data_IF_744286816594
#
_entry.id   IF_744286816594
#
_cell.length_a   1.000
_cell.length_b   1.000
_cell.length_c   1.000
_cell.angle_alpha   90.00
_cell.angle_beta   90.00
_cell.angle_gamma   90.00
#
_symmetry.space_group_name_H-M   'P 1'
#
loop_
_entity.id
_entity.type
_entity.pdbx_description
1 polymer ?
#
# COMPACT_ATOMS: atom_id res chain seq x y z
N UNK A 1 -23.37 -64.68 -23.99
CA UNK A 1 -24.21 -65.32 -25.04
C UNK A 1 -23.41 -63.39 -25.70
N UNK A 2 -22.82 -63.35 -27.08
CA UNK A 2 -22.36 -62.37 -27.42
C UNK A 2 -21.26 -61.36 -26.70
N UNK A 3 -20.09 -61.08 -27.17
CA UNK A 3 -18.96 -61.34 -28.42
C UNK A 3 -19.15 -60.36 -29.66
N UNK A 4 -18.45 -59.50 -29.75
CA UNK A 4 -17.38 -58.78 -30.87
C UNK A 4 -17.42 -57.47 -30.43
N UNK A 5 -16.16 -56.95 -30.60
CA UNK A 5 -15.18 -56.16 -31.24
C UNK A 5 -15.56 -55.45 -32.28
N UNK A 6 -14.94 -54.04 -32.47
CA UNK A 6 -13.61 -53.85 -32.65
C UNK A 6 -13.84 -52.35 -33.32
N UNK A 7 -12.69 -51.34 -33.05
CA UNK A 7 -11.88 -50.45 -34.01
C UNK A 7 -11.04 -49.62 -33.66
N UNK A 8 -9.42 -50.03 -33.84
CA UNK A 8 -8.37 -48.65 -33.35
C UNK A 8 -8.57 -47.94 -34.38
N UNK A 9 -7.91 -46.77 -34.31
CA UNK A 9 -6.95 -46.21 -35.28
C UNK A 9 -5.61 -45.20 -34.40
N UNK A 10 -4.46 -45.83 -35.16
CA UNK A 10 -3.31 -45.19 -34.73
C UNK A 10 -3.01 -43.91 -35.99
N UNK A 11 -2.46 -43.16 -35.39
CA UNK A 11 -2.17 -42.34 -36.33
C UNK A 11 -0.54 -41.35 -35.76
N UNK A 12 0.79 -41.94 -35.67
CA UNK A 12 1.60 -41.30 -35.41
C UNK A 12 2.08 -40.37 -36.24
N UNK A 13 2.93 -39.61 -35.55
CA UNK A 13 3.78 -38.22 -36.34
C UNK A 13 3.08 -37.05 -36.78
N UNK A 14 3.58 -36.10 -36.24
CA UNK A 14 4.43 -34.66 -36.56
C UNK A 14 4.72 -33.63 -35.41
N UNK A 15 6.13 -33.76 -35.35
CA UNK A 15 6.40 -32.39 -34.65
C UNK A 15 6.42 -31.23 -35.41
N UNK A 16 6.12 -30.13 -34.52
CA UNK A 16 6.06 -28.73 -35.17
C UNK A 16 6.94 -27.67 -34.23
N UNK A 17 8.01 -27.14 -34.94
CA UNK A 17 8.63 -26.31 -33.70
C UNK A 17 8.01 -25.58 -32.73
N UNK A 18 8.64 -25.34 -31.75
CA UNK A 18 7.98 -24.17 -31.15
C UNK A 18 8.54 -23.15 -31.17
N UNK A 19 7.97 -22.25 -32.31
CA UNK A 19 8.14 -20.79 -32.77
C UNK A 19 8.29 -19.82 -31.98
N UNK A 20 9.73 -19.23 -31.49
CA UNK A 20 9.40 -18.18 -30.34
C UNK A 20 8.56 -16.81 -30.42
N UNK A 21 7.71 -16.99 -29.74
CA UNK A 21 6.42 -15.54 -30.41
C UNK A 21 6.80 -14.41 -29.32
N UNK A 22 7.28 -13.64 -29.56
CA UNK A 22 8.03 -12.11 -29.15
C UNK A 22 6.65 -11.61 -29.13
N UNK A 23 6.29 -11.57 -28.03
CA UNK A 23 4.51 -11.18 -27.36
C UNK A 23 4.75 -9.30 -28.16
N UNK A 24 4.17 -9.02 -28.88
CA UNK A 24 4.26 -8.08 -29.98
C UNK A 24 2.66 -7.63 -28.54
N UNK A 25 3.11 -5.80 -28.08
CA UNK A 25 2.29 -5.26 -27.19
C UNK A 25 1.55 -4.77 -28.01
N UNK A 26 0.07 -4.84 -28.63
CA UNK A 26 -0.19 -3.88 -29.26
C UNK A 26 -1.36 -3.22 -27.63
N UNK A 27 -0.67 -1.96 -27.60
CA UNK A 27 -1.38 -0.92 -27.29
C UNK A 27 -2.36 -0.06 -28.06
N UNK A 28 -3.55 -0.19 -27.64
CA UNK A 28 -4.47 0.82 -28.40
C UNK A 28 -4.22 1.90 -27.54
N UNK A 29 -3.61 2.89 -28.45
CA UNK A 29 -3.12 4.27 -28.47
C UNK A 29 -4.78 5.35 -28.12
N UNK A 30 -5.17 5.61 -27.15
CA UNK A 30 -5.90 6.62 -26.53
C UNK A 30 -5.09 8.04 -26.56
N UNK A 31 -5.27 8.51 -28.47
CA UNK A 31 -4.88 9.96 -28.42
C UNK A 31 -4.86 11.05 -27.76
N UNK A 32 -5.58 11.15 -26.65
CA UNK A 32 -5.91 12.25 -26.03
C UNK A 32 -5.00 13.06 -25.55
N UNK A 33 -3.75 12.01 -24.76
CA UNK A 33 -2.73 12.48 -23.93
C UNK A 33 -1.70 13.68 -24.04
N UNK A 34 -1.53 13.73 -26.14
CA UNK A 34 -0.49 13.88 -26.44
C UNK A 34 -0.92 15.74 -26.84
N UNK A 35 -2.31 15.96 -27.18
CA UNK A 35 -2.39 17.10 -28.01
C UNK A 35 -2.80 17.88 -26.22
N UNK A 36 -2.81 17.36 -25.24
CA UNK A 36 -3.01 18.44 -24.00
C UNK A 36 -1.44 18.80 -23.54
N UNK A 37 -0.82 17.51 -23.26
CA UNK A 37 1.38 18.29 -23.65
C UNK A 37 1.50 19.15 -24.99
N UNK A 38 0.94 19.30 -25.82
CA UNK A 38 1.65 20.18 -26.99
C UNK A 38 1.04 21.73 -26.88
N UNK A 39 -0.52 22.01 -26.48
CA UNK A 39 -0.89 23.07 -25.75
C UNK A 39 -0.35 23.51 -24.66
N UNK A 40 0.14 23.05 -23.75
CA UNK A 40 1.07 22.77 -22.66
C UNK A 40 2.32 23.45 -22.60
N UNK A 41 3.15 23.24 -23.93
CA UNK A 41 4.41 23.67 -23.78
C UNK A 41 4.87 24.63 -24.79
N UNK A 42 3.37 24.93 -25.97
CA UNK A 42 3.11 25.88 -26.42
C UNK A 42 3.41 27.77 -25.73
N UNK A 43 2.48 26.95 -25.05
CA UNK A 43 1.75 28.37 -23.71
C UNK A 43 3.17 28.62 -22.94
N UNK A 44 3.84 28.06 -22.32
CA UNK A 44 5.07 28.35 -21.87
C UNK A 44 6.36 29.09 -22.57
N UNK A 45 6.11 28.88 -24.03
CA UNK A 45 7.21 29.21 -24.54
C UNK A 45 6.90 31.15 -24.98
N UNK A 46 5.55 31.43 -24.70
CA UNK A 46 4.93 32.97 -25.05
C UNK A 46 5.07 33.62 -24.46
N UNK A 47 4.83 32.70 -22.79
CA UNK A 47 5.27 33.97 -21.33
C UNK A 47 6.81 34.46 -20.95
N UNK A 48 7.59 33.53 -21.49
CA UNK A 48 9.13 33.78 -20.88
C UNK A 48 9.30 34.81 -21.73
N UNK A 49 8.91 35.54 -22.54
CA UNK A 49 9.84 36.60 -23.04
C UNK A 49 9.53 38.38 -22.76
N UNK A 50 8.77 38.52 -21.62
CA UNK A 50 8.33 39.88 -21.08
C UNK A 50 9.03 39.57 -19.93
N UNK A 51 9.83 39.82 -18.92
CA UNK A 51 9.62 40.49 -17.41
C UNK A 51 11.48 40.35 -17.02
N UNK A 52 12.25 41.18 -17.34
CA UNK A 52 13.67 41.10 -16.51
C UNK A 52 13.12 42.92 -15.76
N UNK A 53 12.96 42.50 -14.58
CA UNK A 53 13.11 43.39 -13.46
C UNK A 53 13.42 42.74 -12.53
N UNK A 54 14.99 43.49 -11.98
CA UNK A 54 15.51 43.36 -10.66
C UNK A 54 14.49 43.15 -9.64
N UNK A 55 15.20 42.34 -8.43
CA UNK A 55 14.47 42.36 -7.24
C UNK A 55 15.57 41.17 -6.88
N UNK A 56 15.98 41.94 -5.48
CA UNK A 56 16.82 41.33 -4.83
C UNK A 56 16.71 39.90 -3.70
N UNK A 57 17.57 39.09 -3.50
CA UNK A 57 17.01 38.04 -3.01
C UNK A 57 17.31 38.39 -1.39
N UNK A 58 15.84 37.60 -0.87
CA UNK A 58 15.96 37.41 0.51
C UNK A 58 15.58 36.01 0.65
N UNK A 59 16.73 35.70 1.22
CA UNK A 59 16.85 33.89 1.33
C UNK A 59 16.22 33.63 2.71
N UNK A 60 14.53 33.38 2.49
CA UNK A 60 13.79 32.63 3.78
C UNK A 60 14.38 31.24 3.91
N UNK A 61 14.57 30.86 5.36
CA UNK A 61 15.63 29.32 5.70
C UNK A 61 14.76 28.20 5.63
N UNK A 62 12.95 28.25 5.15
CA UNK A 62 12.34 27.54 5.28
C UNK A 62 12.14 25.99 3.90
N UNK A 63 13.41 24.99 4.12
CA UNK A 63 13.57 24.39 3.72
C UNK A 63 12.35 23.45 3.37
N UNK A 64 11.17 23.25 2.76
CA UNK A 64 10.39 22.37 2.60
C UNK A 64 10.95 21.35 2.03
N UNK A 65 11.30 20.02 2.89
CA UNK A 65 11.82 18.82 2.72
C UNK A 65 10.74 18.57 1.64
N UNK A 66 10.92 18.65 0.45
CA UNK A 66 10.12 17.62 -0.58
C UNK A 66 10.43 16.34 -1.03
N UNK A 67 8.88 15.51 -0.58
CA UNK A 67 9.01 14.08 -0.48
C UNK A 67 9.40 13.74 -2.06
N UNK A 68 10.16 12.50 -2.22
CA UNK A 68 10.58 11.97 -3.50
C UNK A 68 9.10 11.35 -4.49
N UNK A 69 9.68 11.65 -5.39
CA UNK A 69 8.83 11.58 -6.93
C UNK A 69 7.75 9.97 -7.08
N UNK A 70 6.78 9.46 -7.06
CA UNK A 70 6.71 8.15 -7.43
C UNK A 70 7.53 7.54 -8.31
N UNK A 71 8.04 7.90 -9.38
CA UNK A 71 8.56 7.40 -10.54
C UNK A 71 10.24 7.15 -9.65
N UNK A 72 10.68 7.78 -8.60
CA UNK A 72 11.59 7.63 -8.10
C UNK A 72 11.77 6.57 -7.07
N UNK A 73 10.81 6.08 -5.82
CA UNK A 73 10.21 5.06 -4.89
C UNK A 73 10.74 3.71 -6.05
N UNK A 74 9.82 3.79 -7.23
CA UNK A 74 9.57 2.45 -7.81
C UNK A 74 10.54 1.64 -8.68
N UNK A 75 11.55 2.70 -9.01
CA UNK A 75 13.17 2.62 -8.77
C UNK A 75 13.86 1.92 -7.95
N UNK A 76 14.09 2.87 -6.99
CA UNK A 76 14.25 2.22 -5.19
C UNK A 76 13.98 0.99 -5.17
N UNK A 77 12.51 0.58 -5.67
CA UNK A 77 11.70 -0.89 -5.06
C UNK A 77 12.41 -1.89 -5.63
N UNK A 78 12.73 -1.52 -7.45
CA UNK A 78 13.25 -2.73 -8.14
C UNK A 78 14.65 -3.05 -7.55
N UNK A 79 15.77 -1.84 -7.67
CA UNK A 79 16.72 -2.26 -7.38
C UNK A 79 17.02 -2.82 -6.05
N UNK A 80 16.26 -2.46 -4.87
CA UNK A 80 16.43 -3.33 -3.58
C UNK A 80 16.41 -4.73 -3.92
N UNK A 81 15.39 -5.77 -4.48
CA UNK A 81 14.90 -6.86 -4.81
C UNK A 81 16.59 -7.20 -5.53
N UNK A 82 17.08 -6.29 -6.64
CA UNK A 82 17.83 -6.72 -7.11
C UNK A 82 19.27 -6.89 -6.60
N UNK A 83 19.83 -6.63 -5.00
CA UNK A 83 20.25 -6.71 -4.54
C UNK A 83 20.41 -7.67 -3.21
N UNK A 84 19.42 -8.12 -3.15
CA UNK A 84 19.13 -9.17 -2.59
C UNK A 84 19.94 -10.65 -2.67
N UNK A 85 20.50 -11.24 -2.13
CA UNK A 85 21.24 -11.75 -2.63
C UNK A 85 21.03 -13.67 -1.95
N UNK A 86 19.94 -13.59 -0.97
CA UNK A 86 20.05 -14.68 -0.29
C UNK A 86 18.93 -15.56 -1.32
N UNK A 87 18.42 -15.74 -1.89
CA UNK A 87 17.81 -16.82 -2.87
C UNK A 87 19.24 -17.31 -3.51
N UNK A 88 20.30 -16.82 -4.04
CA UNK A 88 21.28 -17.32 -4.78
C UNK A 88 22.85 -17.83 -3.53
N UNK A 89 22.53 -17.14 -2.43
CA UNK A 89 23.16 -17.92 -1.78
C UNK A 89 22.70 -19.05 -1.03
N UNK A 90 24.12 -20.06 -0.45
CA UNK A 90 23.57 -21.37 0.18
C UNK A 90 22.76 -21.00 1.27
N UNK A 91 22.03 -22.57 1.97
CA UNK A 91 21.42 -22.37 3.09
C UNK A 91 22.51 -21.98 4.00
N UNK A 92 23.62 -22.56 4.47
CA UNK A 92 24.74 -22.66 5.47
C UNK A 92 24.92 -20.81 5.59
N UNK A 93 25.50 -20.45 4.21
CA UNK A 93 26.05 -18.86 4.00
C UNK A 93 24.83 -18.22 4.81
N UNK A 94 23.21 -18.05 4.30
CA UNK A 94 22.74 -17.27 4.51
C UNK A 94 22.57 -17.45 6.03
N UNK A 95 22.39 -18.75 7.04
CA UNK A 95 22.20 -18.42 8.47
C UNK A 95 23.47 -17.71 8.97
N UNK A 96 25.08 -18.09 8.42
CA UNK A 96 25.83 -17.36 8.87
C UNK A 96 25.57 -15.76 9.26
N UNK A 97 25.25 -15.52 7.52
CA UNK A 97 25.26 -14.14 7.42
C UNK A 97 24.14 -13.66 8.05
N UNK A 98 22.89 -13.93 8.72
CA UNK A 98 21.94 -13.57 10.03
C UNK A 98 22.31 -14.15 10.96
N UNK A 99 23.49 -14.51 11.05
CA UNK A 99 23.68 -15.16 12.81
C UNK A 99 22.66 -15.83 13.43
N UNK A 100 22.67 -16.98 12.56
CA UNK A 100 21.15 -17.60 12.68
C UNK A 100 22.00 -19.54 12.70
N UNK A 101 21.50 -20.36 13.55
CA UNK A 101 21.94 -21.57 13.31
C UNK A 101 20.66 -22.59 12.82
N UNK A 102 21.05 -23.67 12.72
CA UNK A 102 19.71 -24.93 12.30
C UNK A 102 19.08 -24.58 13.91
N UNK A 103 19.09 -24.54 14.73
CA UNK A 103 18.45 -24.54 15.89
C UNK A 103 17.36 -23.27 15.61
N UNK A 104 17.75 -22.44 15.20
CA UNK A 104 17.37 -21.36 15.54
C UNK A 104 18.14 -20.19 16.14
N UNK A 105 17.15 -19.08 16.53
CA UNK A 105 17.84 -17.76 17.60
C UNK A 105 17.52 -18.13 18.91
N UNK A 106 18.53 -17.77 19.73
CA UNK A 106 18.26 -17.51 21.07
C UNK A 106 16.78 -16.79 21.18
N UNK A 107 15.84 -17.25 22.47
CA UNK A 107 15.11 -15.97 22.41
C UNK A 107 15.27 -14.55 22.82
N UNK A 108 16.49 -14.52 23.58
CA UNK A 108 16.99 -13.41 24.38
C UNK A 108 17.66 -12.67 23.51
N UNK A 109 18.51 -12.79 22.19
CA UNK A 109 18.65 -11.94 20.97
C UNK A 109 17.26 -11.87 19.89
N UNK A 110 16.94 -13.20 20.06
CA UNK A 110 15.36 -12.59 18.86
C UNK A 110 14.71 -11.34 19.88
N UNK A 111 14.73 -11.26 21.24
CA UNK A 111 14.14 -10.07 21.69
C UNK A 111 14.90 -8.65 21.64
N UNK A 112 16.08 -9.09 21.74
CA UNK A 112 16.87 -7.96 21.42
C UNK A 112 16.88 -7.33 19.61
N UNK A 113 16.83 -8.21 18.88
CA UNK A 113 16.20 -7.76 17.47
C UNK A 113 15.27 -7.16 17.55
N UNK A 114 13.77 -7.77 17.79
CA UNK A 114 12.29 -7.25 17.82
C UNK A 114 12.73 -5.59 18.56
N UNK A 115 13.75 -5.52 19.45
CA UNK A 115 13.66 -4.33 19.62
C UNK A 115 14.36 -3.20 19.28
N UNK A 116 15.16 -3.62 18.21
CA UNK A 116 15.98 -3.07 17.48
C UNK A 116 15.41 -2.84 15.83
N UNK A 117 14.91 -3.52 15.55
CA UNK A 117 14.30 -3.93 13.95
C UNK A 117 12.68 -3.41 13.86
N UNK A 118 12.03 -3.47 15.08
CA UNK A 118 10.89 -3.35 15.42
C UNK A 118 9.85 -4.99 14.34
N UNK A 119 8.75 -4.39 15.12
CA UNK A 119 7.85 -5.86 14.45
C UNK A 119 7.68 -5.61 12.92
N UNK A 120 7.36 -7.44 13.20
CA UNK A 120 6.86 -7.78 11.57
C UNK A 120 5.42 -7.31 12.11
N UNK A 121 4.95 -6.00 11.34
CA UNK A 121 3.61 -5.39 11.25
C UNK A 121 3.65 -4.15 9.65
N UNK A 122 2.75 -5.02 9.24
CA UNK A 122 2.98 -3.92 7.42
C UNK A 122 2.82 -1.97 8.19
N UNK A 123 2.97 -1.72 7.36
CA UNK A 123 3.16 -0.04 7.05
C UNK A 123 1.84 0.74 7.48
N UNK A 124 0.81 0.59 8.61
CA UNK A 124 -0.19 1.35 8.74
C UNK A 124 -0.28 2.61 8.92
N UNK A 125 -0.49 3.68 8.39
CA UNK A 125 -0.53 5.07 8.09
C UNK A 125 -1.04 5.59 9.49
N UNK A 126 -0.48 5.81 10.74
CA UNK A 126 -0.90 6.33 11.44
C UNK A 126 -1.77 7.64 11.44
N UNK A 127 -3.23 7.21 12.09
CA UNK A 127 -4.15 8.72 11.59
C UNK A 127 -3.97 9.63 12.79
N UNK A 128 -4.02 10.70 12.87
CA UNK A 128 -3.67 11.44 13.61
C UNK A 128 -5.26 12.04 14.20
N UNK A 129 -6.01 11.04 14.48
CA UNK A 129 -7.55 11.85 15.07
C UNK A 129 -7.89 12.93 15.51
N UNK A 130 -6.99 13.56 15.99
CA UNK A 130 -7.62 14.52 16.05
C UNK A 130 -7.19 16.04 14.93
N UNK A 131 -6.46 15.45 14.11
CA UNK A 131 -6.47 16.07 12.80
C UNK A 131 -7.51 16.03 11.67
N UNK A 132 -7.91 14.82 11.76
CA UNK A 132 -9.04 14.30 11.71
C UNK A 132 -10.09 14.45 11.70
N UNK A 133 -10.35 14.61 12.85
CA UNK A 133 -11.63 15.58 13.04
C UNK A 133 -11.64 17.14 13.50
N UNK A 134 -10.44 17.42 13.37
CA UNK A 134 -10.44 18.72 12.72
C UNK A 134 -10.90 19.34 11.27
N UNK A 135 -10.27 18.32 10.05
CA UNK A 135 -10.66 17.85 9.14
C UNK A 135 -12.16 18.16 8.57
N UNK A 136 -12.48 17.11 9.57
CA UNK A 136 -14.10 17.10 9.81
C UNK A 136 -15.18 17.95 10.00
N UNK A 137 -14.64 18.94 11.09
CA UNK A 137 -15.55 20.59 11.43
C UNK A 137 -15.61 21.39 10.49
N UNK A 138 -13.75 21.53 10.02
CA UNK A 138 -13.37 22.73 9.21
C UNK A 138 -12.70 22.24 7.55
N UNK A 139 -12.86 21.14 7.26
CA UNK A 139 -12.69 21.04 5.86
C UNK A 139 -13.42 21.11 4.81
N UNK A 140 -13.74 21.66 3.61
CA UNK A 140 -14.21 21.22 2.76
C UNK A 140 -15.60 22.40 2.26
N UNK A 141 -17.28 22.53 2.68
CA UNK A 141 -18.08 22.84 2.33
C UNK A 141 -18.45 23.63 3.91
N UNK A 142 -17.92 22.73 5.19
CA UNK A 142 -17.97 23.04 6.35
C UNK A 142 -17.41 24.89 6.97
N UNK A 143 -16.26 24.98 5.74
CA UNK A 143 -15.46 26.10 6.00
C UNK A 143 -16.61 27.31 5.55
N UNK A 144 -17.37 27.12 4.82
CA UNK A 144 -18.05 28.32 3.81
C UNK A 144 -19.39 28.37 5.23
N UNK A 145 -20.22 27.07 5.70
CA UNK A 145 -21.11 27.28 7.10
C UNK A 145 -20.43 27.87 8.28
N UNK A 146 -19.18 27.95 8.74
CA UNK A 146 -18.87 28.46 9.74
C UNK A 146 -18.64 30.20 9.18
N UNK A 147 -17.93 30.58 8.43
CA UNK A 147 -18.03 32.10 7.76
C UNK A 147 -19.33 32.49 7.89
N UNK A 148 -20.85 31.68 7.81
CA UNK A 148 -22.01 32.19 7.99
C UNK A 148 -22.42 32.55 9.65
N UNK A 149 -22.17 31.31 9.82
CA UNK A 149 -21.93 31.36 12.01
C UNK A 149 -21.18 32.72 12.04
N UNK A 150 -20.04 32.93 11.74
CA UNK A 150 -19.25 34.60 11.92
C UNK A 150 -20.40 35.70 11.59
N UNK A 151 -20.78 35.66 10.64
CA UNK A 151 -21.80 36.81 9.80
C UNK A 151 -22.81 36.70 10.81
N UNK A 152 -23.85 35.67 11.02
CA UNK A 152 -25.10 35.52 12.10
C UNK A 152 -24.47 36.29 13.68
N UNK A 153 -23.46 35.90 13.71
CA UNK A 153 -22.76 36.76 15.39
C UNK A 153 -22.44 38.06 15.23
N UNK A 154 -21.92 38.55 13.85
CA UNK A 154 -21.83 40.08 13.60
C UNK A 154 -22.72 41.03 13.75
N UNK A 155 -23.86 40.37 12.37
CA UNK A 155 -25.43 40.58 12.59
C UNK A 155 -26.26 40.67 14.04
N UNK A 156 -25.70 39.64 14.93
CA UNK A 156 -25.87 40.04 16.42
C UNK A 156 -25.98 41.23 17.15
N UNK A 157 -24.16 41.02 17.39
CA UNK A 157 -23.15 41.77 18.19
C UNK A 157 -21.99 41.68 17.00
N UNK A 158 -21.58 43.07 17.19
CA UNK A 158 -22.18 44.33 17.08
C UNK A 158 -23.17 45.41 16.14
N UNK A 159 -23.29 44.52 14.80
CA UNK A 159 -24.55 45.38 14.52
C UNK A 159 -25.49 45.62 14.79
N UNK A 160 -26.16 44.56 15.77
CA UNK A 160 -27.59 45.02 16.29
C UNK A 160 -27.94 45.56 17.28
N UNK A 161 -26.98 46.33 17.79
CA UNK A 161 -27.46 47.20 18.89
C UNK A 161 -27.78 48.56 18.32
N UNK A 162 -28.85 48.68 18.95
CA UNK A 162 -29.40 49.03 20.43
C UNK A 162 -30.51 48.13 20.93
N UNK A 163 -31.10 46.88 19.65
CA UNK A 163 -32.23 46.25 19.66
C UNK A 163 -31.74 44.96 18.61
N UNK A 164 -30.81 43.77 19.81
CA UNK A 164 -30.90 43.09 18.90
C UNK A 164 -31.56 42.10 18.61
N UNK A 165 -31.41 41.19 17.39
CA UNK A 165 -32.51 40.33 17.07
C UNK A 165 -32.56 39.08 17.62
N UNK A 166 -33.76 38.41 18.11
CA UNK A 166 -33.15 37.26 19.34
C UNK A 166 -33.02 35.88 17.87
N UNK A 167 -33.68 36.54 16.43
CA UNK A 167 -33.74 35.50 15.47
C UNK A 167 -32.05 35.32 14.86
N UNK A 168 -31.18 35.87 14.94
CA UNK A 168 -29.88 35.82 14.47
C UNK A 168 -28.93 34.76 15.06
N UNK A 169 -29.72 35.14 16.50
CA UNK A 169 -28.44 33.97 17.56
C UNK A 169 -29.64 32.42 17.20
N UNK A 170 -30.77 32.53 16.95
CA UNK A 170 -31.43 31.37 16.76
C UNK A 170 -30.72 30.88 15.16
N UNK A 171 -30.64 31.73 14.04
CA UNK A 171 -30.04 30.88 12.72
C UNK A 171 -28.38 30.76 13.38
N UNK A 172 -27.78 31.24 13.78
CA UNK A 172 -26.23 30.84 14.23
C UNK A 172 -26.60 29.58 14.93
N UNK A 173 -27.07 29.43 15.89
CA UNK A 173 -27.22 28.22 16.39
C UNK A 173 -27.94 27.02 15.85
N UNK A 174 -28.96 27.10 14.62
CA UNK A 174 -29.15 26.51 13.95
C UNK A 174 -28.10 25.54 12.86
N UNK A 175 -27.33 27.02 12.32
CA UNK A 175 -25.96 26.52 11.57
C UNK A 175 -25.15 25.75 11.92
N UNK A 176 -24.65 26.12 13.26
CA UNK A 176 -24.01 25.01 14.10
C UNK A 176 -24.34 23.92 14.34
N UNK A 177 -25.62 23.47 14.51
CA UNK A 177 -26.27 22.27 14.92
C UNK A 177 -26.06 21.25 13.25
N UNK A 178 -26.48 22.04 11.86
CA UNK A 178 -25.63 21.63 10.58
C UNK A 178 -24.43 21.14 10.34
N UNK A 179 -23.46 22.22 11.08
CA UNK A 179 -22.08 22.12 11.00
C UNK A 179 -21.92 20.17 12.22
N UNK A 180 -22.41 19.99 12.94
CA UNK A 180 -22.21 19.30 14.03
C UNK A 180 -22.46 17.81 13.19
N UNK A 181 -23.91 17.84 12.68
CA UNK A 181 -24.28 16.70 11.71
C UNK A 181 -23.75 16.34 10.90
N UNK A 182 -23.14 17.27 9.84
CA UNK A 182 -22.19 17.40 8.85
C UNK A 182 -21.05 16.50 9.23
N UNK A 183 -20.71 17.10 10.63
CA UNK A 183 -19.15 16.31 10.24
C UNK A 183 -19.10 14.62 11.49
N UNK A 184 -20.09 14.75 11.71
CA UNK A 184 -20.77 13.43 12.27
C UNK A 184 -21.09 12.49 11.23
N UNK A 185 -21.67 12.67 9.97
CA UNK A 185 -21.97 11.89 8.44
C UNK A 185 -20.30 11.67 8.12
N UNK A 186 -19.95 12.75 8.08
CA UNK A 186 -18.22 12.73 7.24
C UNK A 186 -17.30 11.54 8.21
N UNK A 187 -17.36 11.72 9.34
CA UNK A 187 -16.84 10.36 10.24
C UNK A 187 -17.33 9.52 10.32
N UNK A 188 -18.72 9.19 10.50
CA UNK A 188 -19.15 8.02 9.65
C UNK A 188 -18.84 7.21 8.19
N UNK A 189 -18.98 8.09 7.60
CA UNK A 189 -18.59 7.94 6.05
C UNK A 189 -17.06 7.16 5.93
N UNK A 190 -15.78 7.81 6.64
CA UNK A 190 -14.82 7.38 6.85
C UNK A 190 -14.53 6.34 7.76
N UNK A 191 -15.10 5.98 8.71
CA UNK A 191 -14.88 5.05 9.76
C UNK A 191 -15.78 3.59 8.86
N UNK A 192 -16.96 3.49 7.69
CA UNK A 192 -16.74 2.61 6.87
C UNK A 192 -16.05 2.36 5.97
N UNK A 193 -15.55 3.24 5.45
CA UNK A 193 -14.40 2.83 4.54
C UNK A 193 -12.84 2.37 5.23
N UNK A 194 -12.42 2.98 6.24
CA UNK A 194 -11.58 2.41 7.21
C UNK A 194 -12.00 1.05 7.51
N UNK A 195 -12.93 0.14 7.27
CA UNK A 195 -13.46 -1.08 8.08
C UNK A 195 -12.75 -2.13 7.14
N UNK A 196 -13.12 -1.77 5.39
CA UNK A 196 -12.40 -2.53 4.59
C UNK A 196 -10.92 -2.35 4.40
N UNK A 197 -9.74 -1.82 4.87
CA UNK A 197 -8.47 -1.81 5.27
C UNK A 197 -8.42 -2.82 6.30
N UNK A 198 -8.45 -2.84 7.34
CA UNK A 198 -8.69 -3.55 8.16
C UNK A 198 -8.77 -4.89 7.87
N UNK A 199 -9.65 -4.80 7.41
CA UNK A 199 -9.76 -6.88 6.87
C UNK A 199 -8.90 -7.35 5.62
N UNK A 200 -8.27 -6.41 5.22
CA UNK A 200 -6.72 -6.65 4.38
C UNK A 200 -5.82 -7.23 5.63
N UNK A 201 -5.81 -6.60 6.63
CA UNK A 201 -4.71 -6.74 7.53
C UNK A 201 -5.04 -7.79 8.22
N UNK A 202 -5.81 -7.97 8.14
CA UNK A 202 -6.62 -9.32 9.00
C UNK A 202 -6.31 -10.65 8.33
N UNK A 203 -5.64 -10.76 7.18
CA UNK A 203 -5.25 -11.47 6.03
C UNK A 203 -3.92 -11.90 6.40
N UNK A 204 -3.52 -11.69 7.68
CA UNK A 204 -2.08 -11.69 7.89
C UNK A 204 -2.38 -13.03 9.31
N UNK A 205 -1.87 -14.11 8.87
CA UNK A 205 -1.11 -15.46 10.28
C UNK A 205 -1.31 -14.36 11.22
N UNK A 206 -2.24 -14.74 12.37
CA UNK A 206 -1.93 -14.58 13.72
C UNK A 206 -0.64 -15.10 14.69
N UNK A 207 -0.24 -16.45 14.13
CA UNK A 207 0.78 -16.93 15.05
C UNK A 207 1.67 -17.87 13.85
N UNK A 208 2.89 -17.57 14.58
CA UNK A 208 3.57 -18.47 13.66
C UNK A 208 4.51 -19.85 14.69
N UNK A 209 5.01 -20.79 13.83
CA UNK A 209 5.72 -21.81 14.46
C UNK A 209 7.02 -21.31 13.95
N UNK A 210 8.04 -21.08 14.98
CA UNK A 210 9.33 -20.68 14.99
C UNK A 210 10.33 -22.11 16.03
N UNK A 211 11.38 -21.70 15.46
CA UNK A 211 12.39 -23.03 16.08
C UNK A 211 13.37 -21.86 16.54
N UNK A 212 13.43 -21.84 17.99
CA UNK A 212 14.21 -20.84 18.77
C UNK A 212 14.85 -21.97 19.93
N UNK A 213 16.12 -21.30 20.21
CA UNK A 213 16.88 -22.17 20.64
C UNK A 213 16.80 -23.87 20.69
N UNK A 214 16.66 -24.77 19.73
CA UNK A 214 16.15 -25.61 19.27
C UNK A 214 14.80 -26.08 19.96
N UNK A 215 14.23 -25.26 19.85
CA UNK A 215 12.98 -25.57 20.79
C UNK A 215 11.49 -25.12 19.73
N UNK A 216 10.66 -25.85 19.28
CA UNK A 216 9.48 -25.30 18.37
C UNK A 216 8.60 -24.59 19.42
N UNK A 217 8.45 -23.59 19.05
CA UNK A 217 7.38 -22.57 19.66
C UNK A 217 6.37 -21.48 18.84
N UNK A 218 5.41 -21.45 19.79
CA UNK A 218 4.15 -20.52 19.22
C UNK A 218 4.39 -19.12 18.95
N UNK A 219 4.63 -18.29 18.16
CA UNK A 219 5.32 -16.63 18.57
C UNK A 219 4.01 -16.00 17.42
N UNK A 220 3.53 -14.52 18.15
CA UNK A 220 2.88 -13.96 17.49
C UNK A 220 3.63 -13.60 16.15
N UNK A 221 2.72 -13.48 14.63
CA UNK A 221 3.74 -13.28 13.72
C UNK A 221 4.17 -11.88 14.01
N UNK A 222 3.51 -11.38 14.65
CA UNK A 222 4.34 -9.68 14.61
C UNK A 222 5.42 -9.55 15.29
N UNK A 223 5.93 -10.28 16.05
CA UNK A 223 7.18 -10.97 16.77
C UNK A 223 8.37 -11.64 16.36
N UNK A 224 8.01 -11.77 15.27
CA UNK A 224 8.86 -12.42 14.12
C UNK A 224 10.40 -11.31 13.75
N UNK A 225 11.24 -12.01 13.39
CA UNK A 225 12.61 -10.96 13.59
C UNK A 225 13.12 -11.46 12.21
N UNK A 226 13.92 -11.06 11.27
CA UNK A 226 15.01 -11.50 10.43
C UNK A 226 15.93 -12.74 11.60
N UNK A 227 16.27 -13.99 10.82
CA UNK A 227 17.08 -14.66 11.15
C UNK A 227 15.93 -15.71 11.87
N UNK A 228 14.78 -15.88 12.30
CA UNK A 228 14.22 -16.89 12.88
C UNK A 228 14.03 -17.93 11.95
N UNK A 229 13.86 -19.12 12.27
CA UNK A 229 13.21 -20.23 11.54
C UNK A 229 12.67 -20.43 11.79
N UNK A 230 11.27 -20.35 10.73
CA UNK A 230 9.96 -20.82 11.17
C UNK A 230 9.46 -22.30 10.24
N UNK A 231 8.54 -22.95 10.78
CA UNK A 231 8.00 -24.03 10.39
C UNK A 231 6.49 -23.75 9.98
N UNK A 232 6.45 -23.94 8.61
CA UNK A 232 4.94 -23.85 7.84
C UNK A 232 4.57 -25.19 7.25
N UNK A 233 3.24 -25.50 7.74
CA UNK A 233 2.66 -26.34 6.84
C UNK A 233 1.47 -25.97 5.98
N UNK A 234 0.80 -27.27 5.46
CA UNK A 234 -0.29 -27.04 4.63
C UNK A 234 -1.27 -26.21 5.06
N UNK A 235 -1.95 -25.39 4.54
CA UNK A 235 -3.07 -24.37 5.37
C UNK A 235 -2.76 -23.34 6.32
N UNK A 236 -1.29 -23.52 6.26
CA UNK A 236 -0.86 -22.39 6.71
C UNK A 236 -0.22 -20.60 5.65
N UNK A 237 -0.06 -19.84 6.18
CA UNK A 237 -0.10 -18.76 5.38
C UNK A 237 1.43 -18.15 6.15
N UNK A 238 2.42 -17.91 4.87
CA UNK A 238 3.53 -17.16 4.82
C UNK A 238 4.30 -16.37 5.74
N UNK A 239 4.24 -16.30 7.25
CA UNK A 239 4.30 -14.83 7.86
C UNK A 239 5.23 -13.91 8.04
N UNK A 240 6.13 -14.39 7.00
CA UNK A 240 6.94 -13.47 6.14
C UNK A 240 8.04 -13.89 5.13
N UNK A 241 8.90 -12.90 4.73
CA UNK A 241 9.69 -13.29 3.30
C UNK A 241 10.53 -14.15 3.75
N UNK A 242 10.50 -15.66 3.81
CA UNK A 242 11.36 -16.90 4.07
C UNK A 242 12.31 -17.53 3.31
N UNK A 243 13.43 -17.70 3.11
CA UNK A 243 14.17 -18.48 2.33
C UNK A 243 14.13 -19.96 2.86
N UNK A 244 13.96 -21.13 2.04
CA UNK A 244 13.39 -22.22 2.11
C UNK A 244 15.22 -23.30 2.56
N UNK A 245 14.65 -23.75 3.43
CA UNK A 245 15.94 -24.20 4.24
C UNK A 245 15.82 -25.75 3.79
N UNK A 246 14.58 -26.84 4.42
CA UNK A 246 14.35 -27.77 4.27
C UNK A 246 12.67 -27.98 3.37
N UNK A 247 12.17 -28.43 2.71
CA UNK A 247 10.85 -29.06 2.00
C UNK A 247 10.78 -30.28 1.95
N UNK A 248 9.52 -30.62 2.03
CA UNK A 248 8.69 -31.85 1.68
C UNK A 248 8.69 -31.75 -0.32
N UNK A 249 9.05 -33.10 -0.36
CA UNK A 249 8.83 -33.05 -2.46
C UNK A 249 7.63 -32.62 -2.71
N UNK A 250 6.53 -32.61 -2.48
CA UNK A 250 5.65 -32.08 -2.75
C UNK A 250 4.65 -30.66 -2.02
N UNK A 251 5.88 -29.85 -1.65
CA UNK A 251 5.56 -28.52 -1.32
C UNK A 251 4.90 -27.30 -2.43
N UNK A 252 3.73 -26.84 -1.76
CA UNK A 252 3.33 -25.53 -3.39
C UNK A 252 2.91 -24.67 -2.36
N UNK A 253 3.07 -23.35 -2.91
CA UNK A 253 3.00 -22.67 -2.88
C UNK A 253 1.64 -21.82 -3.64
N UNK A 254 0.78 -20.75 -3.19
CA UNK A 254 -0.31 -20.08 -4.11
C UNK A 254 0.13 -18.61 -3.83
N UNK A 255 0.36 -17.94 -5.07
CA UNK A 255 0.58 -16.78 -4.90
C UNK A 255 -0.05 -15.67 -5.64
N UNK A 256 -1.55 -16.14 -5.56
CA UNK A 256 -2.39 -15.53 -5.93
C UNK A 256 -2.69 -13.89 -5.68
N UNK A 257 -2.63 -13.92 -3.85
CA UNK A 257 -2.58 -12.90 -3.42
C UNK A 257 -1.16 -11.51 -3.51
N UNK A 258 0.02 -11.81 -4.80
CA UNK A 258 0.77 -11.10 -4.90
C UNK A 258 0.87 -11.09 -6.34
N UNK A 259 0.28 -12.36 -7.36
CA UNK A 259 0.47 -12.21 -8.91
C UNK A 259 -1.01 -12.01 -9.41
N UNK A 260 -2.24 -12.20 -8.39
CA UNK A 260 -3.46 -12.23 -9.40
C UNK A 260 -3.69 -13.48 -10.02
N UNK A 261 -2.82 -14.54 -9.61
CA UNK A 261 -3.24 -15.53 -10.79
C UNK A 261 -3.20 -17.20 -10.01
N UNK A 262 -3.99 -17.77 -9.64
CA UNK A 262 -4.16 -18.75 -8.88
C UNK A 262 -3.24 -19.72 -9.41
N UNK A 263 -2.05 -19.94 -9.69
CA UNK A 263 -0.99 -21.29 -10.15
C UNK A 263 -0.80 -20.93 -8.67
N UNK A 264 -0.55 -22.39 -9.01
CA UNK A 264 0.30 -23.01 -7.65
C UNK A 264 1.95 -23.64 -8.20
N UNK A 265 2.77 -22.81 -7.35
CA UNK A 265 4.43 -22.84 -7.30
C UNK A 265 5.00 -24.03 -6.59
N UNK A 266 5.33 -25.03 -6.80
CA UNK A 266 6.46 -25.60 -6.24
C UNK A 266 7.35 -24.78 -5.66
N UNK A 267 7.73 -24.93 -4.00
CA UNK A 267 8.98 -24.81 -3.35
C UNK A 267 10.24 -25.50 -3.80
N UNK A 268 11.55 -25.08 -3.42
CA UNK A 268 12.85 -25.99 -3.88
C UNK A 268 13.49 -25.18 -2.74
N UNK A 269 14.64 -26.00 -2.17
CA UNK A 269 15.81 -25.70 -1.39
C UNK A 269 16.76 -24.77 -2.26
N UNK A 270 17.27 -25.64 -3.39
CA UNK A 270 18.29 -24.57 -4.03
C UNK A 270 17.42 -23.17 -5.37
N UNK A 271 18.76 -22.94 -5.05
CA UNK A 271 17.71 -21.43 -6.19
C UNK A 271 17.74 -21.89 -7.29
N UNK A 272 16.44 -21.33 -8.29
CA UNK A 272 15.63 -21.14 -9.59
C UNK A 272 16.03 -20.56 -10.45
N UNK A 273 16.03 -19.22 -9.68
CA UNK A 273 16.14 -18.06 -10.79
C UNK A 273 17.16 -17.06 -10.17
N UNK A 274 17.54 -16.20 -10.96
CA UNK A 274 17.79 -14.96 -10.58
C UNK A 274 17.54 -14.10 -9.64
N UNK A 275 15.99 -13.64 -10.13
CA UNK A 275 14.95 -12.51 -9.67
C UNK A 275 14.36 -13.60 -8.28
N UNK A 276 14.56 -12.71 -7.35
CA UNK A 276 14.25 -12.65 -6.11
C UNK A 276 12.81 -12.84 -6.05
N UNK A 277 11.97 -12.61 -6.98
CA UNK A 277 10.64 -12.93 -7.23
C UNK A 277 9.87 -14.05 -7.77
N UNK A 278 10.85 -14.62 -8.68
CA UNK A 278 10.66 -15.75 -9.84
C UNK A 278 11.44 -16.91 -8.83
N UNK A 279 12.19 -16.89 -8.05
CA UNK A 279 12.55 -18.33 -7.63
C UNK A 279 12.28 -18.85 -6.92
N UNK A 280 11.81 -20.42 -6.42
CA UNK A 280 11.46 -20.97 -6.06
C UNK A 280 11.86 -21.17 -4.28
N UNK A 281 12.69 -20.86 -4.39
CA UNK A 281 13.05 -20.71 -2.81
C UNK A 281 13.18 -19.97 -1.85
N UNK A 282 11.98 -18.88 -2.59
CA UNK A 282 11.53 -18.04 -1.13
C UNK A 282 10.34 -18.38 -1.13
N UNK A 283 9.74 -18.15 0.10
CA UNK A 283 8.39 -18.18 0.22
C UNK A 283 7.94 -16.62 0.67
N UNK A 284 7.07 -15.97 -0.24
CA UNK A 284 6.86 -14.92 0.46
C UNK A 284 5.51 -14.24 1.04
N UNK A 285 5.74 -13.38 2.29
CA UNK A 285 4.93 -13.28 3.28
C UNK A 285 3.33 -12.79 2.64
N UNK A 286 2.83 -13.84 3.26
CA UNK A 286 1.26 -13.41 2.15
C UNK A 286 0.61 -14.79 1.21
N UNK A 287 1.63 -15.63 1.21
CA UNK A 287 1.13 -16.69 0.18
C UNK A 287 0.68 -17.82 0.84
N UNK A 288 0.28 -18.70 0.58
CA UNK A 288 -0.58 -19.86 1.42
C UNK A 288 -0.12 -21.19 0.79
N UNK A 289 0.17 -21.96 1.81
CA UNK A 289 0.88 -23.60 1.47
C UNK A 289 -0.64 -24.08 1.54
N UNK A 290 0.20 -24.55 -0.23
CA UNK A 290 -1.49 -25.52 -0.44
C UNK A 290 -1.24 -26.73 -0.36
N UNK A 291 0.16 -26.89 -0.68
CA UNK A 291 0.52 -28.56 -0.02
C UNK A 291 2.05 -28.32 0.24
N UNK A 292 2.11 -29.75 1.33
CA UNK A 292 3.24 -30.30 1.57
C UNK A 292 3.82 -29.48 2.92
N UNK A 293 5.14 -29.30 3.79
CA UNK A 293 5.64 -28.83 4.51
C UNK A 293 6.86 -28.39 4.47
N UNK A 294 7.01 -26.91 4.98
CA UNK A 294 8.91 -27.07 4.70
C UNK A 294 8.85 -25.86 6.29
N UNK A 295 10.91 -26.03 5.89
CA UNK A 295 11.00 -25.25 7.04
C UNK A 295 12.10 -23.85 6.50
N UNK A 296 11.93 -22.39 6.77
CA UNK A 296 13.04 -21.58 6.56
C UNK A 296 12.98 -20.72 7.24
N UNK A 297 14.51 -20.13 7.02
CA UNK A 297 15.05 -18.63 7.93
C UNK A 297 13.99 -17.52 7.30
N UNK A 298 13.81 -16.74 8.21
CA UNK A 298 13.27 -15.21 7.68
C UNK A 298 14.25 -14.49 7.26
N UNK A 299 14.22 -13.97 5.85
CA UNK A 299 15.02 -13.27 5.58
C UNK A 299 14.62 -11.21 5.58
N UNK A 300 12.89 -11.38 5.46
CA UNK A 300 12.59 -9.92 5.33
C UNK A 300 11.33 -9.82 6.38
N UNK A 301 11.00 -8.64 7.01
CA UNK A 301 9.89 -8.54 7.76
C UNK A 301 9.53 -6.92 7.88
N UNK A 302 8.03 -7.08 7.63
CA UNK A 302 7.35 -5.90 8.10
C UNK A 302 7.36 -5.37 6.77
N UNK A 303 8.29 -3.84 6.60
CA UNK A 303 7.94 -2.93 6.23
C UNK A 303 8.92 -3.63 4.44
N UNK A 304 9.94 -4.01 5.14
CA UNK A 304 11.09 -4.57 3.84
C UNK A 304 10.55 -5.54 3.58
N UNK A 305 9.78 -6.30 3.80
CA UNK A 305 8.99 -8.04 2.41
C UNK A 305 8.41 -7.08 1.03
N UNK A 306 8.31 -7.97 0.37
CA UNK A 306 7.47 -8.10 -0.82
C UNK A 306 6.36 -7.36 -0.42
N UNK A 307 5.35 -7.76 -0.03
CA UNK A 307 3.77 -7.32 0.78
C UNK A 307 3.84 -5.81 0.86
N UNK A 308 5.00 -5.71 2.80
CA UNK A 308 4.92 -4.49 2.84
C UNK A 308 5.65 -3.43 1.97
N UNK A 309 6.33 -3.47 0.97
CA UNK A 309 6.80 -2.77 0.05
C UNK A 309 5.50 -2.29 -0.89
N UNK A 310 4.70 -3.14 -1.27
CA UNK A 310 3.60 -3.11 -1.86
C UNK A 310 2.45 -2.53 -1.31
N UNK A 311 2.27 -2.56 0.23
CA UNK A 311 1.71 -2.40 0.59
C UNK A 311 2.28 -0.97 1.34
N UNK A 312 3.14 -0.56 0.98
CA UNK A 312 3.60 1.39 1.53
C UNK A 312 3.83 1.49 0.12
N UNK A 313 4.04 1.32 -1.14
CA UNK A 313 3.48 2.24 -2.10
C UNK A 313 2.16 2.60 -2.44
N UNK A 314 0.89 1.58 -2.57
CA UNK A 314 -0.11 1.85 -2.19
C UNK A 314 -0.91 2.54 -0.86
N UNK A 315 -0.59 2.73 0.15
CA UNK A 315 -0.42 3.60 1.43
C UNK A 315 0.08 5.07 1.02
N UNK A 316 1.48 4.83 0.71
CA UNK A 316 2.03 5.89 0.01
C UNK A 316 1.35 7.57 -1.22
N UNK A 317 0.83 6.08 -2.46
CA UNK A 317 0.06 6.97 -2.95
C UNK A 317 -0.96 8.12 -1.97
N UNK A 318 -0.78 9.30 -2.36
CA UNK A 318 -1.83 10.70 -1.93
C UNK A 318 -3.03 10.25 -2.43
N UNK A 319 -4.09 10.59 -1.69
CA UNK A 319 -5.58 10.28 -1.73
C UNK A 319 -5.43 11.84 -2.27
N UNK A 320 -5.52 11.79 -3.98
CA UNK A 320 -5.47 12.91 -4.33
C UNK A 320 -7.26 13.04 -4.46
N UNK A 321 -7.39 14.47 -4.53
CA UNK A 321 -9.14 15.12 -4.18
C UNK A 321 -9.37 14.24 -5.86
N UNK A 322 -10.66 13.86 -5.65
CA UNK A 322 -11.32 13.40 -6.71
C UNK A 322 -11.73 14.45 -7.57
N UNK A 323 -11.62 14.19 -9.17
CA UNK A 323 -12.36 15.42 -10.14
C UNK A 323 -13.81 15.54 -9.68
N UNK A 324 -14.96 14.65 -9.14
CA UNK A 324 -15.75 15.49 -8.68
C UNK A 324 -15.63 16.23 -7.70
N UNK A 325 -15.13 15.94 -6.34
CA UNK A 325 -14.58 16.94 -5.05
C UNK A 325 -13.91 18.42 -5.69
N UNK A 326 -13.34 18.11 -6.92
CA UNK A 326 -12.60 19.43 -7.27
C UNK A 326 -13.81 20.40 -7.81
N UNK A 327 -14.62 19.60 -8.16
CA UNK A 327 -15.60 20.49 -9.35
C UNK A 327 -16.87 21.24 -7.99
N UNK A 328 -17.19 19.68 -7.04
CA UNK A 328 -18.27 20.71 -6.07
C UNK A 328 -17.17 21.68 -5.06
N UNK A 329 -15.99 21.69 -5.27
CA UNK A 329 -15.17 23.06 -4.88
C UNK A 329 -15.11 23.95 -5.43
N UNK A 330 -15.11 24.12 -6.73
CA UNK A 330 -15.34 24.81 -7.65
C UNK A 330 -16.70 25.81 -8.05
N UNK A 331 -17.63 24.64 -8.09
CA UNK A 331 -19.22 25.40 -7.95
C UNK A 331 -19.37 26.16 -6.43
N UNK A 332 -18.96 25.69 -4.92
CA UNK A 332 -18.87 26.14 -4.03
C UNK A 332 -18.47 27.13 -4.13
N UNK A 333 -17.35 27.96 -4.52
CA UNK A 333 -16.72 29.06 -4.76
C UNK A 333 -17.07 29.99 -5.37
N UNK A 334 -17.83 29.42 -6.63
CA UNK A 334 -18.89 30.43 -7.23
C UNK A 334 -19.93 30.77 -6.66
N UNK A 335 -20.66 29.83 -5.96
CA UNK A 335 -21.59 30.32 -5.55
C UNK A 335 -21.52 31.78 -4.18
N UNK A 336 -20.56 31.37 -3.42
CA UNK A 336 -20.07 32.14 -2.30
C UNK A 336 -19.30 33.44 -2.90
N UNK A 337 -18.80 33.26 -4.54
CA UNK A 337 -18.42 34.78 -4.65
C UNK A 337 -20.16 35.30 -5.49
N UNK A 338 -20.52 34.70 -6.10
CA UNK A 338 -22.14 35.25 -6.50
C UNK A 338 -22.66 35.91 -5.21
N UNK A 339 -22.64 35.00 -4.17
CA UNK A 339 -23.66 35.51 -3.17
C UNK A 339 -22.77 37.28 -2.31
N UNK A 340 -21.67 37.45 -2.24
CA UNK A 340 -20.78 38.28 -1.73
C UNK A 340 -20.67 39.38 -2.92
N UNK A 341 -21.04 39.13 -4.09
CA UNK A 341 -21.38 40.52 -5.04
C UNK A 341 -22.67 40.74 -5.55
N UNK A 342 -23.61 39.97 -5.16
CA UNK A 342 -25.04 40.55 -5.10
C UNK A 342 -25.69 40.93 -3.95
N UNK A 343 -24.88 41.06 -2.78
CA UNK A 343 -25.11 41.31 -1.33
C UNK A 343 -24.74 43.10 -0.97
#
# INVERSE_FOLDING_TARGET
SSVRSRAQSTSAAAGLPIEFRTLSFNVSHSQTVNDVVKESKWRKSKTATKAKATTKTIKSPFSLKQKPKVEDKRQNDAEHFEKLDFHILDSQSVLHGLSSSELGLTPEYASTRLATDGKNMLPRRRQNYAKKLFEYVFGGFCSVLWVGVIIFFICWKPLGNPDPQAYNLGLAILVLIVIFLQACFSAFQDWSTGRTMNAILDLLPADALVVRGGQTTKVPSTDLVVGDIVKISIGNKVPADIRLLATSEDVRFDRSMLTGESDEIEGAVDSTDKNFLETRNIGLMGTMVTNGSATGVVVLTGKNTCMGRISSAMAGAKEETTLIQKEINRFVIIIVCLTVVLA
#
